data_IF_963793495069
#
_entry.id   IF_963793495069
#
_cell.length_a   1.000
_cell.length_b   1.000
_cell.length_c   1.000
_cell.angle_alpha   90.00
_cell.angle_beta   90.00
_cell.angle_gamma   90.00
#
_symmetry.space_group_name_H-M   'P 1'
#
loop_
_entity.id
_entity.type
_entity.pdbx_description
1 polymer ?
#
# COMPACT_ATOMS: atom_id res chain seq x y z
N UNK A 1 30.94 21.05 -27.18
CA UNK A 1 30.06 20.41 -27.86
C UNK A 1 29.72 18.86 -27.77
N UNK A 2 30.61 18.41 -28.57
CA UNK A 2 30.64 17.17 -29.19
C UNK A 2 30.79 15.98 -28.47
N UNK A 3 32.25 16.42 -27.78
CA UNK A 3 32.14 15.67 -26.42
C UNK A 3 31.49 15.44 -25.84
N UNK A 4 31.12 16.68 -25.14
CA UNK A 4 29.87 16.64 -23.72
C UNK A 4 28.37 15.48 -24.13
N UNK A 5 28.16 15.65 -25.63
CA UNK A 5 27.11 14.85 -26.59
C UNK A 5 27.35 13.67 -26.53
N UNK A 6 28.83 13.02 -26.77
CA UNK A 6 28.75 11.64 -26.80
C UNK A 6 28.99 11.31 -25.21
N UNK A 7 29.57 11.79 -24.78
CA UNK A 7 29.84 11.93 -22.87
C UNK A 7 28.53 11.11 -22.17
N UNK A 8 27.06 12.21 -22.64
CA UNK A 8 25.87 12.13 -22.26
C UNK A 8 25.16 11.16 -22.81
N UNK A 9 25.96 10.28 -23.91
CA UNK A 9 25.42 8.86 -24.83
C UNK A 9 25.76 7.87 -24.48
N UNK A 10 27.09 8.01 -23.61
CA UNK A 10 27.55 7.24 -23.29
C UNK A 10 27.01 6.85 -21.65
N UNK A 11 26.70 7.81 -20.93
CA UNK A 11 25.83 7.07 -19.43
C UNK A 11 24.21 6.81 -19.88
N UNK A 12 24.09 6.96 -20.86
CA UNK A 12 22.67 7.00 -21.55
C UNK A 12 22.90 4.88 -21.46
N UNK A 13 23.85 4.80 -22.21
CA UNK A 13 23.87 3.28 -22.70
C UNK A 13 23.85 2.91 -21.56
N UNK A 14 25.22 3.23 -20.35
CA UNK A 14 25.74 2.74 -19.02
C UNK A 14 24.13 2.39 -18.50
N UNK A 15 23.28 3.51 -18.07
CA UNK A 15 21.91 3.76 -17.74
C UNK A 15 20.98 2.55 -18.41
N UNK A 16 21.18 2.59 -20.16
CA UNK A 16 20.48 1.37 -20.57
C UNK A 16 20.46 0.05 -20.12
N UNK A 17 21.61 -0.29 -19.85
CA UNK A 17 22.83 -1.61 -19.25
C UNK A 17 21.84 -2.44 -17.78
N UNK A 18 22.08 -1.17 -17.01
CA UNK A 18 21.40 -1.17 -15.44
C UNK A 18 20.04 -1.58 -15.66
N UNK A 19 19.44 -0.60 -16.52
CA UNK A 19 17.82 -1.30 -16.88
C UNK A 19 17.49 -2.18 -16.71
N UNK A 20 18.16 -2.68 -17.87
CA UNK A 20 18.17 -4.46 -18.17
C UNK A 20 18.60 -5.22 -17.31
N UNK A 21 19.29 -4.90 -16.58
CA UNK A 21 19.93 -5.97 -14.99
C UNK A 21 18.83 -5.88 -13.90
N UNK A 22 18.20 -4.82 -14.30
CA UNK A 22 16.73 -4.42 -13.65
C UNK A 22 17.06 -3.81 -11.93
N UNK A 23 18.45 -3.10 -12.14
CA UNK A 23 19.30 -2.19 -11.51
C UNK A 23 18.78 -0.73 -11.63
N UNK A 24 17.22 -0.53 -11.38
CA UNK A 24 16.95 0.21 -11.61
C UNK A 24 17.69 1.85 -10.92
N UNK A 25 18.01 1.68 -9.86
CA UNK A 25 18.35 2.29 -8.95
C UNK A 25 19.22 3.33 -9.82
N UNK A 26 20.72 2.59 -10.18
CA UNK A 26 22.01 2.91 -10.57
C UNK A 26 21.33 3.24 -12.06
N UNK A 27 20.12 2.69 -12.94
CA UNK A 27 20.14 3.36 -14.22
C UNK A 27 19.23 4.71 -14.10
N UNK A 28 18.59 4.68 -12.92
CA UNK A 28 18.15 6.55 -12.23
C UNK A 28 19.33 7.44 -12.47
N UNK A 29 20.18 6.90 -11.80
CA UNK A 29 21.29 7.95 -11.46
C UNK A 29 21.90 8.18 -12.64
N UNK A 30 22.07 6.91 -13.80
CA UNK A 30 23.17 7.66 -14.64
C UNK A 30 22.07 7.99 -15.69
N UNK A 31 20.95 7.84 -15.47
CA UNK A 31 20.18 9.08 -16.42
C UNK A 31 19.93 10.05 -16.28
N UNK A 32 19.89 10.76 -14.64
CA UNK A 32 20.28 11.60 -14.16
C UNK A 32 21.42 12.48 -14.59
N UNK A 33 22.92 11.35 -14.36
CA UNK A 33 24.35 12.10 -14.50
C UNK A 33 24.40 12.86 -16.10
N UNK A 34 23.70 11.75 -17.29
CA UNK A 34 23.03 11.94 -18.58
C UNK A 34 22.54 13.30 -18.88
N UNK A 35 21.19 13.56 -17.86
CA UNK A 35 20.71 14.68 -18.24
C UNK A 35 21.08 16.22 -17.68
N UNK A 36 22.15 16.08 -16.91
CA UNK A 36 23.13 17.15 -16.64
C UNK A 36 23.95 17.40 -17.27
N UNK A 37 24.48 17.08 -18.58
CA UNK A 37 25.23 16.96 -19.49
C UNK A 37 24.18 17.21 -20.11
N UNK A 38 23.26 16.93 -20.58
CA UNK A 38 22.79 16.85 -21.99
C UNK A 38 20.77 17.20 -21.61
N UNK A 39 20.13 18.25 -20.95
CA UNK A 39 18.73 18.68 -20.56
C UNK A 39 18.03 18.58 -21.53
N UNK A 40 18.55 18.70 -22.54
CA UNK A 40 17.40 18.91 -24.31
C UNK A 40 16.85 17.89 -24.82
N UNK A 41 17.66 16.44 -24.45
CA UNK A 41 17.51 15.34 -24.83
C UNK A 41 16.11 14.45 -24.39
N UNK A 42 14.73 14.23 -25.06
CA UNK A 42 13.53 13.77 -24.18
C UNK A 42 14.09 12.26 -24.47
N UNK A 43 14.90 11.64 -25.16
CA UNK A 43 14.91 10.07 -24.58
C UNK A 43 15.70 10.06 -23.52
N UNK A 44 16.38 10.49 -22.86
CA UNK A 44 16.60 10.76 -21.21
C UNK A 44 15.91 10.84 -20.28
N UNK A 45 14.94 11.32 -20.70
CA UNK A 45 13.50 12.30 -19.73
C UNK A 45 12.54 10.57 -19.91
N UNK A 46 12.45 10.30 -21.23
CA UNK A 46 11.41 9.29 -20.97
C UNK A 46 11.99 7.62 -20.64
N UNK A 47 13.08 7.66 -20.91
CA UNK A 47 14.37 6.22 -20.09
C UNK A 47 14.15 6.42 -18.78
N UNK A 48 14.42 7.43 -17.95
CA UNK A 48 14.33 7.88 -16.59
C UNK A 48 13.12 7.69 -15.92
N UNK A 49 12.03 7.87 -16.69
CA UNK A 49 11.02 8.04 -16.30
C UNK A 49 9.97 6.41 -16.92
N UNK A 50 10.53 5.70 -17.60
CA UNK A 50 10.39 4.10 -17.54
C UNK A 50 10.73 3.83 -16.15
N UNK A 51 12.14 3.70 -15.89
CA UNK A 51 12.99 3.53 -14.67
C UNK A 51 12.03 3.61 -13.34
N UNK A 52 11.81 5.11 -13.06
CA UNK A 52 10.76 5.78 -12.32
C UNK A 52 9.80 4.97 -11.94
N UNK A 53 8.05 4.31 -13.10
CA UNK A 53 7.63 3.93 -13.28
C UNK A 53 8.09 2.05 -12.69
N UNK A 54 9.29 1.58 -12.82
CA UNK A 54 9.65 0.25 -12.25
C UNK A 54 10.03 0.57 -10.97
N UNK A 55 10.26 1.72 -10.43
CA UNK A 55 10.24 1.88 -8.86
C UNK A 55 9.12 2.46 -8.34
N UNK A 56 8.09 3.18 -8.54
CA UNK A 56 6.65 3.40 -8.25
C UNK A 56 6.85 4.91 -7.76
N UNK A 57 8.06 5.00 -8.44
CA UNK A 57 8.26 7.30 -8.08
C UNK A 57 7.24 7.55 -9.53
N UNK A 58 5.32 7.37 -8.80
CA UNK A 58 5.09 7.81 -10.18
C UNK A 58 4.79 9.76 -11.11
N UNK A 59 5.39 9.99 -9.79
CA UNK A 59 4.98 11.45 -9.69
C UNK A 59 6.23 11.83 -10.62
N UNK A 60 7.74 11.75 -10.26
CA UNK A 60 8.53 11.29 -11.18
C UNK A 60 8.58 10.80 -12.43
N UNK A 61 7.96 9.66 -12.79
CA UNK A 61 7.82 9.24 -13.77
C UNK A 61 6.79 10.13 -14.74
N UNK A 62 5.96 10.65 -13.89
CA UNK A 62 5.18 11.46 -14.78
C UNK A 62 5.76 12.81 -15.30
N UNK A 63 6.48 13.73 -14.21
CA UNK A 63 7.56 14.73 -14.23
C UNK A 63 8.06 14.36 -15.60
N UNK A 64 8.60 13.46 -15.73
CA UNK A 64 9.69 13.84 -16.83
C UNK A 64 9.21 13.17 -18.05
N UNK A 65 8.04 12.15 -17.95
CA UNK A 65 7.25 12.18 -19.49
C UNK A 65 6.91 13.17 -19.68
N UNK A 66 6.34 14.34 -19.15
CA UNK A 66 5.57 15.88 -19.16
C UNK A 66 7.27 16.43 -19.82
N UNK A 67 7.97 16.28 -19.52
CA UNK A 67 9.49 17.17 -19.75
C UNK A 67 9.49 16.60 -20.83
N UNK A 68 10.04 14.96 -21.17
CA UNK A 68 9.75 14.75 -22.67
C UNK A 68 8.95 15.07 -23.84
N UNK A 69 7.73 15.37 -23.58
CA UNK A 69 6.99 16.02 -24.58
C UNK A 69 6.80 17.58 -24.25
N UNK A 70 7.51 18.35 -23.61
CA UNK A 70 7.85 19.46 -24.26
C UNK A 70 9.03 19.74 -24.66
N UNK A 71 10.08 19.04 -24.82
CA UNK A 71 10.95 18.73 -25.68
C UNK A 71 10.49 18.50 -26.89
N UNK A 72 10.36 17.34 -27.37
CA UNK A 72 9.64 16.72 -28.48
C UNK A 72 8.42 16.17 -28.47
N UNK A 73 7.50 16.77 -29.14
CA UNK A 73 5.98 17.04 -28.67
C UNK A 73 5.42 15.53 -29.72
N UNK A 74 6.11 15.01 -30.48
CA UNK A 74 5.90 14.14 -31.61
C UNK A 74 6.98 12.58 -31.01
N UNK A 75 7.14 12.87 -29.27
CA UNK A 75 7.62 11.47 -29.02
C UNK A 75 6.79 10.60 -28.60
N UNK A 76 6.32 9.55 -29.45
CA UNK A 76 5.21 8.77 -28.55
C UNK A 76 5.37 8.18 -27.51
N UNK A 77 6.68 7.47 -27.41
CA UNK A 77 7.10 7.06 -25.90
C UNK A 77 6.94 7.82 -24.91
N UNK A 78 6.61 9.21 -24.88
CA UNK A 78 6.38 10.23 -24.16
C UNK A 78 5.12 10.39 -23.46
N UNK A 79 4.41 10.04 -24.68
CA UNK A 79 2.90 9.97 -24.31
C UNK A 79 2.21 8.69 -23.44
N UNK A 80 3.17 7.68 -24.07
CA UNK A 80 3.01 6.16 -23.35
C UNK A 80 3.20 6.35 -22.02
N UNK A 81 4.40 6.84 -21.74
CA UNK A 81 5.14 6.94 -20.56
C UNK A 81 3.80 7.64 -19.53
N UNK A 82 3.72 8.74 -20.01
CA UNK A 82 2.79 9.50 -18.60
C UNK A 82 1.15 9.30 -18.98
N UNK A 83 0.74 8.51 -20.01
CA UNK A 83 -0.37 7.84 -19.95
C UNK A 83 -0.15 6.52 -18.57
N UNK A 84 0.94 5.99 -18.64
CA UNK A 84 0.69 4.82 -17.36
C UNK A 84 1.40 5.38 -16.18
N UNK A 85 2.11 6.42 -16.26
CA UNK A 85 1.51 7.53 -14.94
C UNK A 85 0.20 7.94 -14.39
N UNK A 86 -0.09 8.25 -14.86
CA UNK A 86 -1.58 9.07 -14.83
C UNK A 86 -2.55 7.61 -14.65
N UNK A 87 -2.30 6.26 -14.92
CA UNK A 87 -2.81 5.24 -14.67
C UNK A 87 -2.44 5.10 -13.47
N UNK A 88 -1.31 4.66 -13.01
CA UNK A 88 -1.09 4.40 -12.07
C UNK A 88 -1.14 5.19 -10.66
N UNK A 89 -1.68 7.06 -10.92
CA UNK A 89 -2.00 7.38 -9.87
C UNK A 89 -3.62 7.89 -9.46
N UNK A 90 -4.37 7.38 -10.76
CA UNK A 90 -5.86 6.92 -10.70
C UNK A 90 -6.26 8.34 -10.87
N UNK A 91 -5.51 9.12 -12.25
CA UNK A 91 -5.94 10.12 -13.28
C UNK A 91 -6.40 8.96 -14.29
N UNK A 92 -7.45 8.68 -14.58
CA UNK A 92 -7.65 7.92 -15.40
C UNK A 92 -8.32 9.13 -16.61
N UNK A 93 -8.90 9.59 -16.26
CA UNK A 93 -9.01 10.57 -17.55
C UNK A 93 -8.26 12.11 -18.34
N UNK A 94 -6.77 12.04 -17.47
CA UNK A 94 -5.77 12.55 -17.95
C UNK A 94 -4.95 11.50 -18.90
N UNK A 95 -4.73 10.17 -18.50
CA UNK A 95 -3.96 8.88 -19.65
C UNK A 95 -4.80 8.22 -20.31
N UNK A 96 -6.89 8.11 -19.96
CA UNK A 96 -7.10 8.24 -21.72
C UNK A 96 -6.62 9.36 -22.69
N UNK A 97 -6.87 10.74 -22.41
CA UNK A 97 -6.16 11.44 -23.58
C UNK A 97 -5.04 11.16 -24.41
N UNK A 98 -3.81 10.67 -23.33
CA UNK A 98 -2.78 10.16 -23.79
C UNK A 98 -2.83 9.16 -24.35
N UNK A 99 -3.36 7.82 -24.34
CA UNK A 99 -3.50 6.39 -24.97
C UNK A 99 -4.89 6.81 -26.03
N UNK A 100 -5.64 7.57 -26.01
CA UNK A 100 -5.82 8.03 -27.11
C UNK A 100 -4.86 8.95 -28.20
N UNK A 101 -3.84 9.34 -28.59
CA UNK A 101 -3.25 9.94 -29.07
C UNK A 101 -2.29 9.09 -29.50
N UNK A 102 -1.74 8.03 -28.94
CA UNK A 102 -1.07 6.64 -28.80
C UNK A 102 -1.59 5.81 -30.07
N UNK A 103 -2.59 5.42 -29.65
CA UNK A 103 -3.78 4.57 -30.24
C UNK A 103 -3.96 5.31 -32.06
N UNK A 104 -3.86 6.80 -31.89
CA UNK A 104 -3.97 7.51 -33.06
C UNK A 104 -3.02 7.34 -34.62
N UNK A 105 -1.92 7.26 -33.42
CA UNK A 105 -0.65 7.55 -34.09
C UNK A 105 0.03 5.80 -34.42
N UNK A 106 -0.21 5.11 -33.84
CA UNK A 106 0.07 3.46 -34.00
C UNK A 106 -1.44 2.63 -33.84
N UNK A 107 -2.08 2.83 -35.08
CA UNK A 107 -3.46 2.11 -35.02
C UNK A 107 -3.35 0.40 -35.12
N UNK A 108 -2.08 0.16 -35.31
CA UNK A 108 -1.72 -1.34 -35.16
C UNK A 108 -0.95 -2.23 -34.09
N UNK A 109 -1.02 -0.86 -33.03
CA UNK A 109 -0.23 -0.96 -31.29
C UNK A 109 -1.39 -1.82 -30.65
N UNK A 110 -1.47 -3.69 -31.10
CA UNK A 110 -2.33 -3.92 -29.98
C UNK A 110 -2.31 -4.15 -28.79
N UNK A 111 -1.03 -3.61 -28.15
CA UNK A 111 -0.54 -3.59 -26.81
C UNK A 111 -1.37 -1.84 -26.19
N UNK A 112 -1.29 -0.62 -27.04
CA UNK A 112 -1.31 0.45 -26.94
C UNK A 112 -3.06 0.40 -26.92
N UNK A 113 -3.72 -0.73 -27.77
CA UNK A 113 -5.31 -0.31 -28.29
C UNK A 113 -5.92 -1.36 -27.03
N UNK A 114 -4.83 -2.13 -26.11
CA UNK A 114 -5.33 -2.63 -25.35
C UNK A 114 -5.30 -1.48 -23.58
N UNK A 115 -4.54 -0.86 -23.72
CA UNK A 115 -5.06 -0.08 -23.00
C UNK A 115 -5.29 1.16 -22.90
N UNK A 116 -6.10 1.60 -23.97
CA UNK A 116 -6.58 2.41 -24.27
C UNK A 116 -8.12 1.95 -24.12
N UNK A 117 -8.59 0.79 -24.44
CA UNK A 117 -9.75 0.06 -23.86
C UNK A 117 -9.75 -0.10 -22.69
N UNK A 118 -8.75 -0.58 -21.85
CA UNK A 118 -9.12 -0.97 -20.49
C UNK A 118 -9.19 0.43 -19.67
N UNK A 119 -8.46 1.82 -19.94
CA UNK A 119 -8.49 2.61 -19.11
C UNK A 119 -10.36 3.36 -19.29
N UNK A 120 -10.64 3.14 -20.83
CA UNK A 120 -11.67 3.85 -21.01
C UNK A 120 -12.98 2.93 -20.22
N UNK A 121 -12.80 1.64 -20.38
CA UNK A 121 -13.48 0.65 -19.10
C UNK A 121 -13.86 1.21 -17.79
N UNK A 122 -12.65 1.93 -17.15
CA UNK A 122 -12.61 2.35 -16.09
C UNK A 122 -13.19 3.51 -15.98
N UNK A 123 -12.52 4.64 -16.98
CA UNK A 123 -13.36 6.49 -16.67
C UNK A 123 -14.82 6.19 -16.71
N UNK A 124 -15.46 5.20 -17.86
CA UNK A 124 -17.17 4.77 -18.04
C UNK A 124 -17.51 4.55 -16.74
N UNK A 125 -16.90 3.79 -16.26
CA UNK A 125 -17.18 3.01 -14.65
C UNK A 125 -17.33 3.99 -13.77
N UNK A 126 -15.66 4.70 -13.19
CA UNK A 126 -15.88 5.91 -12.61
C UNK A 126 -17.14 6.83 -12.53
N UNK A 127 -17.45 7.55 -13.95
CA UNK A 127 -18.10 8.10 -14.27
C UNK A 127 -19.79 7.81 -13.81
N UNK A 128 -20.30 6.65 -14.17
CA UNK A 128 -21.08 6.19 -13.47
C UNK A 128 -21.33 6.24 -12.39
N UNK A 129 -20.31 5.43 -11.50
CA UNK A 129 -20.27 5.51 -10.09
C UNK A 129 -20.41 6.95 -9.57
N UNK A 130 -20.06 7.95 -9.95
CA UNK A 130 -20.21 9.26 -9.82
C UNK A 130 -21.97 9.39 -9.42
N UNK A 131 -21.72 8.98 -10.82
CA UNK A 131 -23.34 9.86 -11.33
C UNK A 131 -24.69 8.93 -10.29
N UNK A 132 -24.71 7.82 -9.84
CA UNK A 132 -25.27 7.55 -8.64
C UNK A 132 -25.05 7.92 -7.30
N UNK A 133 -23.63 8.79 -7.24
CA UNK A 133 -23.03 9.22 -6.12
C UNK A 133 -23.88 10.30 -5.75
N UNK A 134 -25.46 10.19 -5.63
CA UNK A 134 -26.19 11.60 -5.48
C UNK A 134 -25.87 11.47 -3.47
N UNK A 135 -26.40 12.64 -3.38
CA UNK A 135 -26.82 13.20 -1.46
C UNK A 135 -27.18 12.09 -1.22
N UNK A 136 -27.93 11.19 -1.01
CA UNK A 136 -28.37 9.88 -0.48
C UNK A 136 -27.55 9.17 0.52
N UNK A 137 -27.59 9.44 2.26
CA UNK A 137 -26.71 8.21 2.56
C UNK A 137 -26.59 7.13 2.35
N UNK A 138 -25.46 6.64 1.45
CA UNK A 138 -25.09 5.05 0.94
C UNK A 138 -26.04 4.20 1.88
N UNK A 139 -26.50 3.59 1.70
CA UNK A 139 -26.92 2.43 2.85
C UNK A 139 -26.27 1.44 2.58
N UNK A 140 -25.24 0.67 3.50
CA UNK A 140 -24.40 0.14 3.80
C UNK A 140 -24.42 -1.14 3.28
N UNK A 141 -23.54 -1.93 2.56
CA UNK A 141 -23.87 -3.35 1.95
C UNK A 141 -24.71 -3.97 2.60
N UNK A 142 -24.71 -4.06 4.14
CA UNK A 142 -24.99 -4.95 4.87
C UNK A 142 -26.61 -4.57 5.10
N UNK A 143 -26.93 -3.46 5.13
CA UNK A 143 -28.25 -3.34 4.92
C UNK A 143 -29.37 -4.00 3.63
N UNK A 144 -28.56 -4.92 3.24
CA UNK A 144 -29.00 -5.66 1.96
C UNK A 144 -28.22 -7.05 1.89
N UNK A 145 -27.39 -7.22 2.76
CA UNK A 145 -27.28 -8.45 3.36
C UNK A 145 -28.06 -9.51 4.58
N UNK A 146 -28.76 -10.55 3.88
CA UNK A 146 -29.21 -11.33 4.97
C UNK A 146 -28.27 -12.77 5.23
N UNK A 147 -27.78 -12.47 6.18
CA UNK A 147 -26.46 -13.15 6.93
C UNK A 147 -27.48 -14.53 7.24
N UNK A 148 -28.34 -14.30 8.04
CA UNK A 148 -29.13 -15.20 8.64
C UNK A 148 -29.75 -16.18 7.99
N UNK A 149 -30.13 -15.68 7.09
CA UNK A 149 -30.95 -16.92 5.66
C UNK A 149 -29.94 -17.59 5.22
N UNK A 150 -28.48 -17.52 5.45
CA UNK A 150 -27.46 -18.10 4.49
C UNK A 150 -27.02 -19.12 4.95
N UNK A 151 -27.38 -20.21 4.23
CA UNK A 151 -26.84 -21.45 4.63
C UNK A 151 -25.68 -21.94 4.37
N UNK A 152 -24.80 -22.97 4.97
CA UNK A 152 -23.42 -23.60 5.00
C UNK A 152 -24.19 -24.89 4.60
N UNK A 153 -23.36 -24.96 2.99
CA UNK A 153 -23.68 -26.57 2.00
C UNK A 153 -23.15 -27.64 3.30
N UNK A 154 -23.71 -28.88 3.53
CA UNK A 154 -23.10 -30.03 4.20
C UNK A 154 -22.31 -30.55 4.25
N UNK A 155 -21.84 -30.60 2.91
CA UNK A 155 -20.24 -31.45 2.59
C UNK A 155 -19.19 -29.74 2.85
N UNK A 156 -19.31 -28.76 3.23
CA UNK A 156 -18.45 -27.97 3.40
C UNK A 156 -17.52 -28.31 4.96
N UNK A 157 -16.46 -28.52 4.99
CA UNK A 157 -15.69 -29.37 6.12
C UNK A 157 -14.69 -28.36 6.87
N UNK A 158 -15.02 -27.05 6.24
CA UNK A 158 -13.92 -26.01 6.29
C UNK A 158 -14.16 -25.09 8.00
N UNK A 159 -13.50 -24.67 8.23
CA UNK A 159 -13.62 -24.05 9.57
C UNK A 159 -14.86 -23.01 9.69
N UNK A 160 -16.20 -23.15 10.64
CA UNK A 160 -17.15 -22.34 11.15
C UNK A 160 -16.99 -21.82 12.16
N UNK A 161 -17.75 -20.47 12.48
CA UNK A 161 -17.95 -19.56 13.44
C UNK A 161 -18.87 -20.51 14.48
N UNK A 162 -18.37 -20.67 15.36
CA UNK A 162 -20.16 -21.27 16.98
C UNK A 162 -20.51 -19.85 17.26
N UNK A 163 -21.73 -20.20 17.49
CA UNK A 163 -22.65 -19.21 17.81
C UNK A 163 -22.09 -17.82 16.73
N UNK A 164 -21.65 -17.56 15.93
CA UNK A 164 -20.64 -16.60 15.06
C UNK A 164 -19.99 -15.89 15.74
N UNK A 165 -19.04 -16.42 16.80
CA UNK A 165 -18.12 -15.60 17.57
C UNK A 165 -16.87 -16.33 17.05
N UNK A 166 -15.90 -15.50 16.74
CA UNK A 166 -14.72 -15.94 16.57
C UNK A 166 -13.99 -16.59 17.91
N UNK A 167 -13.13 -17.50 17.80
CA UNK A 167 -12.24 -18.35 19.00
C UNK A 167 -10.93 -18.77 18.74
N UNK A 168 -9.87 -18.73 19.42
CA UNK A 168 -8.51 -19.41 18.75
C UNK A 168 -8.45 -20.64 18.32
N UNK A 169 -9.37 -21.58 18.63
CA UNK A 169 -9.55 -22.68 17.53
C UNK A 169 -9.77 -22.57 16.17
N UNK A 170 -11.08 -21.60 16.39
CA UNK A 170 -11.38 -21.14 14.96
C UNK A 170 -10.38 -20.50 13.96
N UNK A 171 -9.83 -19.90 14.37
CA UNK A 171 -8.05 -19.26 14.01
C UNK A 171 -7.09 -20.23 13.70
N UNK A 172 -6.80 -21.04 14.68
CA UNK A 172 -5.92 -22.12 14.33
C UNK A 172 -6.85 -22.68 12.93
N UNK A 173 -7.38 -23.60 13.08
CA UNK A 173 -7.94 -24.58 11.69
C UNK A 173 -8.73 -23.16 10.68
N UNK A 174 -8.68 -22.17 10.81
CA UNK A 174 -8.31 -20.83 9.58
C UNK A 174 -7.14 -20.85 9.02
N UNK A 175 -6.21 -20.78 10.12
CA UNK A 175 -4.92 -20.47 9.46
C UNK A 175 -4.48 -21.77 8.65
N UNK A 176 -4.36 -23.20 8.90
CA UNK A 176 -3.88 -24.12 8.28
C UNK A 176 -5.06 -24.37 7.29
N UNK A 177 -6.61 -24.05 7.27
CA UNK A 177 -7.17 -24.16 6.04
C UNK A 177 -6.80 -23.32 5.00
N UNK A 178 -6.56 -22.30 5.38
CA UNK A 178 -5.59 -20.74 3.84
C UNK A 178 -4.30 -21.56 3.67
N UNK A 179 -3.68 -22.21 4.27
CA UNK A 179 -2.01 -22.82 4.10
C UNK A 179 -2.30 -23.92 3.33
N UNK A 180 -3.65 -24.50 3.28
CA UNK A 180 -3.76 -25.32 2.23
C UNK A 180 -4.28 -25.27 1.11
N UNK A 181 -4.31 -23.47 0.77
CA UNK A 181 -5.04 -22.99 0.04
C UNK A 181 -6.75 -23.10 -0.25
N UNK A 182 -6.76 -23.58 0.87
CA UNK A 182 -8.86 -23.81 0.95
C UNK A 182 -9.58 -22.25 1.19
N UNK A 183 -10.67 -22.09 0.95
CA UNK A 183 -11.69 -20.82 0.83
C UNK A 183 -12.22 -21.12 2.24
N UNK A 184 -12.50 -20.26 3.03
CA UNK A 184 -13.46 -20.13 4.02
C UNK A 184 -15.03 -20.19 3.42
N UNK A 185 -15.83 -20.20 4.05
CA UNK A 185 -17.19 -20.14 3.62
C UNK A 185 -17.58 -19.35 3.80
N UNK A 186 -18.19 -18.24 2.31
CA UNK A 186 -19.23 -17.20 2.36
C UNK A 186 -19.58 -16.37 3.46
N UNK A 187 -20.52 -17.14 4.02
CA UNK A 187 -21.23 -16.49 5.55
C UNK A 187 -20.39 -16.61 6.41
N UNK A 188 -19.47 -17.03 7.26
CA UNK A 188 -18.35 -16.97 7.81
C UNK A 188 -17.26 -15.56 7.82
N UNK A 189 -17.12 -15.38 6.42
CA UNK A 189 -15.97 -14.44 5.93
C UNK A 189 -17.03 -13.02 5.95
N UNK A 190 -18.92 -12.82 5.51
CA UNK A 190 -19.58 -11.79 5.91
C UNK A 190 -19.31 -11.58 7.49
N UNK A 191 -19.90 -12.88 8.43
CA UNK A 191 -20.00 -12.49 9.66
C UNK A 191 -18.53 -11.55 10.43
N UNK A 192 -17.54 -12.65 9.86
CA UNK A 192 -16.30 -11.19 10.42
C UNK A 192 -16.25 -9.71 9.82
N UNK A 193 -16.75 -9.95 8.59
CA UNK A 193 -16.36 -8.29 7.95
C UNK A 193 -17.54 -7.43 8.86
N UNK A 194 -18.81 -8.22 8.57
CA UNK A 194 -19.73 -7.08 9.87
C UNK A 194 -19.21 -6.72 11.22
N UNK A 195 -18.79 -7.92 11.83
CA UNK A 195 -18.58 -7.73 13.56
C UNK A 195 -17.36 -6.99 13.35
N UNK A 196 -15.95 -6.65 12.64
CA UNK A 196 -15.17 -5.83 12.58
C UNK A 196 -15.77 -4.67 11.92
N UNK A 197 -16.03 -4.64 11.52
CA UNK A 197 -16.79 -3.18 11.18
C UNK A 197 -17.44 -2.61 12.09
N UNK A 198 -18.18 -3.37 12.91
CA UNK A 198 -18.90 -2.91 13.98
C UNK A 198 -17.56 -2.46 15.06
N UNK A 199 -16.63 -2.70 15.09
CA UNK A 199 -15.62 -3.10 16.39
C UNK A 199 -14.84 -1.69 15.73
N UNK A 200 -14.51 -2.00 14.50
CA UNK A 200 -13.35 -0.60 14.01
C UNK A 200 -14.04 0.90 13.88
N UNK A 201 -15.51 0.65 13.99
CA UNK A 201 -16.64 2.18 13.88
C UNK A 201 -16.22 2.79 14.95
N UNK A 202 -16.19 2.18 15.97
CA UNK A 202 -16.58 2.59 17.75
C UNK A 202 -14.80 2.82 17.46
N UNK A 203 -13.80 2.93 16.90
CA UNK A 203 -12.46 3.62 17.00
C UNK A 203 -12.25 4.69 16.80
N UNK A 204 -11.32 5.77 18.11
CA UNK A 204 -11.07 7.12 17.21
C UNK A 204 -9.99 6.89 15.82
N UNK A 205 -9.63 7.88 14.87
CA UNK A 205 -8.86 8.20 13.81
C UNK A 205 -7.29 7.54 14.66
N UNK A 206 -7.52 8.63 15.47
CA UNK A 206 -6.02 8.14 16.12
C UNK A 206 -5.93 6.99 17.83
N UNK A 207 -5.67 6.21 17.62
CA UNK A 207 -6.06 4.84 19.00
C UNK A 207 -4.76 5.53 19.98
N UNK A 208 -5.09 5.54 21.15
CA UNK A 208 -4.27 5.51 22.26
C UNK A 208 -4.11 4.52 23.40
N UNK A 209 -2.88 3.87 23.02
CA UNK A 209 -2.61 2.55 24.23
C UNK A 209 -1.33 3.16 24.95
N UNK A 210 -1.39 2.22 26.47
CA UNK A 210 -0.56 2.47 27.09
C UNK A 210 -0.17 0.83 27.84
N UNK A 211 1.22 0.53 27.53
CA UNK A 211 1.70 -0.25 27.73
C UNK A 211 2.69 -0.25 28.83
N UNK A 212 1.99 -1.46 29.90
CA UNK A 212 2.65 -1.08 31.22
C UNK A 212 4.25 -1.55 31.32
N UNK A 213 4.77 -1.39 32.20
CA UNK A 213 6.55 -1.70 32.32
C UNK A 213 6.96 -2.80 31.90
N UNK A 214 6.46 -4.25 31.90
CA UNK A 214 6.50 -5.53 31.35
C UNK A 214 5.84 -5.88 30.52
N UNK A 215 5.03 -4.79 30.01
CA UNK A 215 4.58 -5.81 28.32
C UNK A 215 5.09 -5.28 27.53
N UNK A 216 4.91 -5.37 26.67
CA UNK A 216 5.50 -5.86 24.85
C UNK A 216 5.01 -5.23 24.03
N UNK A 217 5.00 -4.74 23.05
CA UNK A 217 3.92 -4.81 21.36
C UNK A 217 4.78 -5.17 20.64
N UNK A 218 4.30 -6.45 19.37
CA UNK A 218 4.92 -6.39 18.22
C UNK A 218 4.15 -5.25 17.28
N UNK A 219 5.61 -4.28 16.51
CA UNK A 219 5.08 -3.89 15.47
C UNK A 219 5.38 -4.12 14.20
N UNK A 220 4.52 -4.31 12.60
CA UNK A 220 4.45 -5.22 11.67
C UNK A 220 4.33 -4.11 10.90
N UNK A 221 4.95 -3.70 9.53
CA UNK A 221 4.98 -2.84 8.22
C UNK A 221 3.99 -3.75 7.18
N UNK A 222 4.00 -3.32 6.50
CA UNK A 222 3.66 -4.03 4.83
C UNK A 222 3.64 -5.47 4.84
N UNK A 223 2.47 -6.06 4.97
CA UNK A 223 2.28 -7.50 4.55
C UNK A 223 1.76 -8.24 2.73
N UNK A 224 1.22 -6.92 2.34
CA UNK A 224 0.89 -6.78 0.53
C UNK A 224 0.35 -8.90 0.46
N UNK A 225 -0.57 -9.13 0.80
CA UNK A 225 -0.98 -10.60 0.54
C UNK A 225 -0.23 -11.88 0.88
N UNK A 226 1.61 -11.30 1.89
CA UNK A 226 2.14 -12.79 1.70
C UNK A 226 1.33 -13.56 3.03
N UNK A 227 0.70 -13.94 2.58
CA UNK A 227 0.05 -14.72 3.30
C UNK A 227 0.97 -15.93 4.34
N UNK A 228 1.88 -16.80 3.33
CA UNK A 228 2.77 -17.82 4.06
C UNK A 228 4.04 -16.60 4.82
N UNK A 229 4.42 -15.64 4.34
CA UNK A 229 4.98 -14.98 5.59
C UNK A 229 4.98 -14.55 7.34
N UNK A 230 2.99 -13.68 6.69
CA UNK A 230 2.70 -13.88 7.81
C UNK A 230 2.58 -14.67 8.60
N UNK A 231 2.37 -16.22 8.18
CA UNK A 231 2.20 -17.63 9.14
C UNK A 231 4.05 -17.79 9.73
N UNK A 232 4.57 -16.97 8.98
CA UNK A 232 6.23 -16.87 9.27
C UNK A 232 6.47 -16.05 10.53
N UNK A 233 5.42 -15.04 10.62
CA UNK A 233 5.73 -14.37 11.95
C UNK A 233 5.22 -14.98 13.04
N UNK A 234 4.46 -15.18 13.18
CA UNK A 234 3.57 -15.83 14.35
C UNK A 234 4.35 -17.14 14.70
N UNK A 235 4.91 -17.73 13.82
CA UNK A 235 5.64 -19.03 14.37
C UNK A 235 7.06 -18.68 14.80
N UNK A 236 7.67 -17.29 14.40
CA UNK A 236 8.53 -16.73 14.97
C UNK A 236 8.57 -16.05 16.51
N UNK A 237 7.71 -15.57 16.09
CA UNK A 237 7.29 -14.24 17.60
C UNK A 237 5.99 -14.54 17.94
N UNK A 238 5.60 -16.12 18.17
CA UNK A 238 4.25 -16.53 18.30
C UNK A 238 2.84 -16.10 18.21
N UNK A 239 1.55 -16.71 18.56
CA UNK A 239 0.54 -16.11 18.15
C UNK A 239 -0.31 -15.00 18.70
N UNK A 240 -0.68 -13.73 17.84
CA UNK A 240 -1.78 -13.03 18.87
C UNK A 240 -2.62 -13.63 19.94
N UNK A 241 -2.18 -12.79 20.87
CA UNK A 241 -2.88 -12.65 22.15
C UNK A 241 -3.06 -11.75 23.18
N UNK A 242 -3.12 -11.52 24.17
CA UNK A 242 -3.82 -10.65 25.28
C UNK A 242 -2.41 -10.01 25.64
N UNK A 243 -1.70 -11.38 25.75
CA UNK A 243 0.01 -11.54 26.48
C UNK A 243 1.14 -11.02 25.29
N UNK A 244 0.75 -11.46 24.07
CA UNK A 244 1.72 -11.08 22.86
C UNK A 244 0.61 -9.97 22.07
N UNK A 245 0.40 -9.11 22.04
CA UNK A 245 0.10 -8.11 21.45
C UNK A 245 0.52 -7.46 20.04
N UNK A 246 -0.15 -7.22 19.08
CA UNK A 246 0.36 -7.22 17.59
C UNK A 246 0.12 -5.54 17.30
N UNK A 247 0.40 -4.71 16.28
CA UNK A 247 0.02 -3.79 15.42
C UNK A 247 0.64 -3.83 14.34
N UNK A 248 -0.51 -4.36 13.12
CA UNK A 248 0.13 -4.09 11.89
C UNK A 248 -0.42 -2.86 11.19
N UNK A 249 0.81 -2.25 10.36
CA UNK A 249 0.97 -0.31 10.09
C UNK A 249 0.35 -0.39 8.62
N UNK A 250 -0.67 -1.37 8.28
CA UNK A 250 -1.56 -1.18 7.07
C UNK A 250 -0.87 -1.81 5.84
N UNK A 251 -1.18 -1.66 4.75
CA UNK A 251 -0.96 -2.48 3.63
C UNK A 251 -0.89 -4.09 3.81
N UNK A 252 -2.07 -4.14 4.30
CA UNK A 252 -2.47 -5.66 4.13
C UNK A 252 -2.53 -6.96 2.52
N UNK A 253 -3.50 -5.86 1.82
CA UNK A 253 -3.84 -6.62 1.09
C UNK A 253 -2.89 -6.20 -0.46
N UNK A 254 -3.33 -6.25 -1.47
CA UNK A 254 -2.57 -6.14 -2.84
C UNK A 254 -1.42 -6.88 -2.62
N UNK A 255 -0.67 -6.72 -4.32
CA UNK A 255 0.23 -7.34 -4.85
C UNK A 255 0.63 -8.74 -4.63
N UNK A 256 0.82 -9.10 -3.27
CA UNK A 256 0.64 -10.47 -3.35
C UNK A 256 -0.80 -11.39 -3.57
N UNK A 257 -0.72 -12.39 -3.86
CA UNK A 257 -1.66 -13.05 -4.21
C UNK A 257 -2.36 -13.76 -3.38
N UNK A 258 -2.58 -13.99 -1.99
CA UNK A 258 -2.83 -14.73 -1.10
C UNK A 258 -3.56 -13.14 -0.16
N UNK A 259 -4.12 -12.04 -0.59
CA UNK A 259 -4.21 -10.97 0.30
C UNK A 259 -5.55 -11.26 0.95
N UNK A 260 -6.65 -11.81 0.43
CA UNK A 260 -7.78 -12.17 1.27
C UNK A 260 -7.91 -13.24 2.42
N UNK A 261 -6.61 -14.13 2.20
CA UNK A 261 -6.11 -14.87 3.54
C UNK A 261 -5.33 -14.24 4.52
N UNK A 262 -4.27 -12.97 3.99
CA UNK A 262 -3.98 -12.51 5.27
C UNK A 262 -4.98 -11.42 5.25
N UNK A 263 -6.05 -11.13 5.27
CA UNK A 263 -7.14 -9.54 5.76
C UNK A 263 -8.26 -10.66 6.47
N UNK A 264 -8.24 -11.98 6.24
CA UNK A 264 -9.52 -12.54 7.11
C UNK A 264 -8.76 -12.92 8.40
N UNK A 265 -7.84 -13.49 7.94
CA UNK A 265 -6.92 -13.86 9.24
C UNK A 265 -6.25 -12.92 10.42
N UNK A 266 -5.95 -11.41 9.35
CA UNK A 266 -6.03 -9.99 10.62
C UNK A 266 -7.01 -9.78 11.26
N UNK A 267 -8.05 -9.61 10.48
CA UNK A 267 -9.71 -9.65 11.05
C UNK A 267 -9.89 -10.34 11.64
N UNK A 268 -9.94 -11.65 11.80
CA UNK A 268 -10.01 -12.61 13.21
C UNK A 268 -9.83 -12.68 14.02
N UNK A 269 -8.37 -12.24 13.78
CA UNK A 269 -7.94 -11.99 15.48
C UNK A 269 -7.87 -10.39 16.25
N UNK A 270 -8.47 -9.58 15.19
CA UNK A 270 -9.09 -8.13 15.47
C UNK A 270 -10.29 -8.56 16.40
N UNK A 271 -11.11 -9.42 16.02
CA UNK A 271 -12.28 -10.01 16.79
C UNK A 271 -12.36 -10.69 17.57
N UNK A 272 -10.92 -11.61 18.06
CA UNK A 272 -10.45 -12.07 19.25
C UNK A 272 -9.77 -11.51 20.23
N UNK A 273 -9.22 -10.50 19.89
CA UNK A 273 -8.43 -9.79 20.56
C UNK A 273 -8.66 -8.24 20.45
N UNK A 274 -9.75 -7.78 20.32
CA UNK A 274 -9.74 -6.46 20.12
C UNK A 274 -8.76 -5.27 20.66
N UNK A 275 -8.49 -5.63 21.70
CA UNK A 275 -7.52 -4.58 22.64
C UNK A 275 -6.25 -4.77 22.52
N UNK A 276 -5.69 -5.70 22.18
CA UNK A 276 -4.56 -6.44 22.01
C UNK A 276 -4.25 -6.73 20.46
N UNK A 277 -5.24 -6.45 19.59
CA UNK A 277 -4.71 -6.78 17.71
C UNK A 277 -5.14 -5.51 17.07
N UNK A 278 -3.96 -4.65 17.00
CA UNK A 278 -4.12 -3.40 16.01
C UNK A 278 -3.95 -3.36 14.62
N UNK A 279 -4.86 -2.51 14.14
CA UNK A 279 -4.77 -2.46 12.85
C UNK A 279 -4.91 -0.89 12.50
N UNK A 280 -3.58 -0.91 11.19
CA UNK A 280 -4.10 0.65 11.40
C UNK A 280 -4.26 0.76 9.32
N UNK A 281 -4.54 1.73 8.70
CA UNK A 281 -5.24 1.83 7.52
C UNK A 281 -3.60 1.94 6.79
N UNK A 282 -3.51 1.32 5.51
CA UNK A 282 -2.37 1.77 5.22
C UNK A 282 -2.78 2.53 3.72
N UNK A 283 -2.01 2.82 2.65
CA UNK A 283 -2.27 3.16 1.25
C UNK A 283 -3.19 2.56 0.53
N UNK A 284 -3.41 1.46 0.45
CA UNK A 284 -3.44 0.23 0.24
C UNK A 284 -4.85 -0.52 0.42
N UNK A 285 -5.42 0.32 1.91
CA UNK A 285 -6.70 0.09 2.43
C UNK A 285 -7.70 0.92 1.01
N UNK A 286 -7.65 1.21 0.15
CA UNK A 286 -8.29 2.17 -0.42
C UNK A 286 -8.38 1.50 -1.43
N UNK A 287 -9.93 1.44 -2.50
CA UNK A 287 -10.40 1.42 -3.69
C UNK A 287 -9.77 1.65 -4.80
N UNK A 288 -8.91 2.60 -4.78
CA UNK A 288 -8.28 2.93 -6.17
C UNK A 288 -6.73 2.64 -6.16
N UNK A 289 -6.41 1.74 -5.41
CA UNK A 289 -5.18 0.69 -5.01
C UNK A 289 -5.60 -0.30 -5.33
N UNK A 290 -6.98 -0.91 -4.53
CA UNK A 290 -7.29 -2.50 -4.76
C UNK A 290 -8.18 -2.65 -6.37
N UNK A 291 -8.37 -1.52 -7.01
CA UNK A 291 -8.83 -2.05 -8.14
C UNK A 291 -8.00 -1.99 -9.36
N UNK A 292 -6.26 -1.95 -8.73
CA UNK A 292 -5.04 -1.36 -9.90
C UNK A 292 -4.64 -2.75 -9.50
N UNK A 293 -4.22 -2.98 -8.18
CA UNK A 293 -3.21 -4.14 -7.42
C UNK A 293 -3.51 -5.25 -7.06
N UNK A 294 -4.97 -5.45 -7.37
CA UNK A 294 -5.05 -7.38 -7.21
C UNK A 294 -6.31 -7.45 -6.18
N UNK A 295 -6.11 -7.40 -5.32
CA UNK A 295 -6.94 -7.33 -3.69
C UNK A 295 -8.95 -7.29 -4.51
N UNK A 296 -9.23 -6.43 -5.60
CA UNK A 296 -10.63 -6.28 -5.82
C UNK A 296 -10.92 -7.69 -6.41
N UNK A 297 -9.90 -7.69 -7.75
CA UNK A 297 -9.82 -8.89 -8.60
C UNK A 297 -9.51 -10.35 -7.89
N UNK A 298 -8.87 -10.07 -6.31
CA UNK A 298 -8.88 -11.50 -5.92
C UNK A 298 -10.13 -11.82 -4.91
N UNK A 299 -10.74 -11.24 -4.46
CA UNK A 299 -11.92 -10.80 -3.85
C UNK A 299 -13.08 -11.24 -4.90
N UNK A 300 -13.57 -10.56 -6.09
CA UNK A 300 -14.33 -11.29 -6.82
C UNK A 300 -13.89 -12.36 -7.44
N UNK A 301 -12.74 -13.24 -7.85
CA UNK A 301 -12.34 -14.52 -8.29
C UNK A 301 -12.76 -15.57 -6.73
N UNK A 302 -12.34 -15.16 -5.56
CA UNK A 302 -12.80 -16.17 -4.35
C UNK A 302 -14.23 -16.19 -3.84
N UNK A 303 -14.79 -14.86 -4.19
CA UNK A 303 -16.11 -14.38 -3.53
C UNK A 303 -17.01 -13.78 -4.36
N UNK A 304 -17.52 -12.68 -4.25
CA UNK A 304 -18.54 -11.76 -5.10
C UNK A 304 -17.70 -10.25 -5.19
N UNK A 305 -18.29 -9.33 -6.17
CA UNK A 305 -18.30 -7.72 -6.01
C UNK A 305 -19.04 -7.29 -4.63
N UNK A 306 -19.66 -7.89 -4.09
CA UNK A 306 -20.43 -7.29 -3.04
C UNK A 306 -19.50 -7.72 -1.90
N UNK A 307 -18.79 -8.74 -1.97
CA UNK A 307 -17.91 -9.55 -0.80
C UNK A 307 -16.60 -8.02 -1.10
N UNK A 308 -16.57 -7.55 -1.88
CA UNK A 308 -15.27 -6.32 -2.12
C UNK A 308 -16.23 -5.03 -2.11
N UNK A 309 -17.34 -4.89 -1.91
CA UNK A 309 -17.48 -3.13 -1.43
C UNK A 309 -17.98 -3.38 0.35
N UNK A 310 -18.13 -4.34 0.89
CA UNK A 310 -18.28 -5.04 1.91
C UNK A 310 -16.69 -4.62 2.78
N UNK A 311 -15.65 -4.99 2.17
CA UNK A 311 -14.39 -4.84 2.69
C UNK A 311 -14.06 -3.38 2.22
N UNK A 312 -14.13 -2.80 0.80
CA UNK A 312 -14.14 -1.64 1.25
C UNK A 312 -14.56 -0.28 2.20
N UNK A 313 -15.50 -1.00 2.70
CA UNK A 313 -16.75 -0.06 3.68
C UNK A 313 -15.75 -0.41 5.13
N UNK A 314 -15.19 -1.72 5.29
CA UNK A 314 -14.63 -1.50 6.70
C UNK A 314 -13.39 -0.73 6.43
N UNK A 315 -12.91 -1.16 5.28
CA UNK A 315 -11.58 -0.92 5.31
C UNK A 315 -11.43 1.04 5.74
N UNK A 316 -12.65 1.95 5.49
CA UNK A 316 -12.65 3.39 5.83
C UNK A 316 -12.97 3.51 7.59
N UNK A 317 -12.93 2.30 7.73
CA UNK A 317 -13.24 2.61 9.84
C UNK A 317 -11.52 1.94 10.05
N UNK A 318 -11.03 1.55 9.19
CA UNK A 318 -9.72 1.82 9.94
C UNK A 318 -8.99 2.65 10.57
N UNK A 319 -8.05 2.58 11.49
CA UNK A 319 -7.92 4.06 12.34
C UNK A 319 -6.43 4.31 11.45
N UNK A 320 -6.50 5.65 11.40
CA UNK A 320 -5.32 6.02 10.62
C UNK A 320 -3.67 6.15 11.30
N UNK A 321 -3.52 6.24 12.72
CA UNK A 321 -2.31 6.23 13.57
C UNK A 321 -2.96 5.82 14.50
N UNK A 322 -1.80 5.06 15.73
CA UNK A 322 -1.55 4.95 16.87
C UNK A 322 -0.46 5.49 17.57
N UNK A 323 -0.97 5.96 18.99
CA UNK A 323 0.09 6.43 19.78
C UNK A 323 0.01 5.17 21.25
N UNK A 324 1.14 5.31 21.26
CA UNK A 324 1.89 4.32 22.92
C UNK A 324 2.47 5.44 23.65
N UNK A 325 2.02 5.25 24.97
CA UNK A 325 2.91 5.79 26.21
C UNK A 325 3.03 7.54 25.70
N UNK A 326 1.99 7.61 24.84
CA UNK A 326 2.09 9.31 24.30
C UNK A 326 3.49 9.67 23.89
N UNK A 327 4.22 8.95 23.29
CA UNK A 327 5.66 8.90 23.10
C UNK A 327 5.74 8.36 21.60
N UNK A 328 5.27 7.09 21.58
CA UNK A 328 5.85 6.58 20.15
C UNK A 328 4.40 7.06 19.20
N UNK A 329 4.72 7.90 17.98
CA UNK A 329 3.20 7.18 17.21
C UNK A 329 3.62 6.88 16.20
N UNK A 330 2.61 5.91 15.11
CA UNK A 330 3.12 5.14 14.32
C UNK A 330 1.60 5.52 13.40
N UNK A 331 2.04 5.72 12.19
CA UNK A 331 1.47 5.51 10.96
C UNK A 331 1.79 5.08 9.60
N UNK A 332 1.28 4.68 9.05
CA UNK A 332 1.16 3.89 7.60
C UNK A 332 2.53 4.72 6.86
N UNK A 333 2.11 6.15 6.07
CA UNK A 333 3.09 6.85 5.59
C UNK A 333 3.95 7.56 6.63
N UNK A 334 3.65 8.88 6.71
CA UNK A 334 4.81 9.80 7.63
C UNK A 334 3.75 11.10 7.97
N UNK A 335 4.29 11.82 8.10
CA UNK A 335 4.33 13.35 8.30
C UNK A 335 3.67 13.83 7.54
N UNK A 336 3.56 15.41 7.32
CA UNK A 336 2.31 16.48 6.60
C UNK A 336 3.00 17.24 6.21
N UNK A 337 2.18 17.28 4.96
CA UNK A 337 2.66 19.01 4.15
C UNK A 337 2.69 19.98 4.15
N UNK A 338 2.20 20.22 5.58
CA UNK A 338 1.50 21.86 6.63
C UNK A 338 2.24 21.36 7.99
N UNK A 339 3.35 22.72 8.73
CA UNK A 339 3.02 22.30 9.73
C UNK A 339 1.89 22.85 10.75
N UNK A 340 2.22 22.78 12.32
CA UNK A 340 1.48 22.60 12.94
C UNK A 340 0.14 21.73 13.30
N UNK A 341 0.40 20.59 12.86
CA UNK A 341 -0.54 19.73 13.15
C UNK A 341 -0.40 18.66 14.27
N UNK A 342 -1.54 18.48 15.07
CA UNK A 342 -1.36 18.13 16.42
C UNK A 342 -1.89 16.58 16.15
N UNK A 343 -1.73 15.82 17.40
CA UNK A 343 -2.22 14.24 17.98
C UNK A 343 -3.73 14.82 17.98
N UNK A 344 -4.49 16.46 18.26
CA UNK A 344 -6.06 16.50 18.70
C UNK A 344 -6.24 16.82 16.94
N UNK A 345 -5.84 17.15 16.27
CA UNK A 345 -6.37 16.83 14.81
C UNK A 345 -6.55 15.51 14.30
N UNK A 346 -5.21 14.94 14.63
CA UNK A 346 -5.00 13.40 14.21
C UNK A 346 -6.69 12.88 14.87
N UNK A 347 -7.01 12.87 15.70
CA UNK A 347 -8.48 12.36 16.68
C UNK A 347 -9.32 12.98 15.49
N UNK A 348 -9.14 14.32 15.17
CA UNK A 348 -10.91 14.48 14.75
C UNK A 348 -11.09 14.49 13.01
N UNK A 349 -10.22 13.72 12.19
CA UNK A 349 -10.31 13.24 11.25
C UNK A 349 -11.29 12.39 10.70
N UNK A 350 -12.51 12.75 10.31
CA UNK A 350 -13.79 11.75 9.47
C UNK A 350 -12.82 10.87 8.44
N UNK A 351 -12.73 9.99 8.95
CA UNK A 351 -12.00 8.84 8.30
C UNK A 351 -12.91 8.29 7.95
N UNK A 352 -14.04 7.80 7.70
CA UNK A 352 -15.09 7.04 7.10
C UNK A 352 -15.26 7.42 5.93
N UNK A 353 -14.27 7.12 4.92
CA UNK A 353 -13.95 7.47 3.74
C UNK A 353 -13.12 7.39 2.63
N UNK A 354 -13.23 7.36 1.37
CA UNK A 354 -11.92 7.72 0.67
C UNK A 354 -10.64 8.61 0.91
N UNK A 355 -9.62 8.33 0.65
CA UNK A 355 -8.63 9.43 1.04
C UNK A 355 -8.77 10.43 0.13
N UNK A 356 -8.54 11.71 0.77
CA UNK A 356 -8.55 13.16 -0.59
C UNK A 356 -6.96 12.67 -1.07
N UNK A 357 -7.04 13.96 -2.20
CA UNK A 357 -5.92 14.09 -3.38
C UNK A 357 -4.64 15.08 -2.37
N UNK A 358 -5.22 15.27 -0.91
CA UNK A 358 -4.08 15.89 -0.26
C UNK A 358 -4.71 16.06 1.27
N UNK A 359 -4.53 16.83 2.05
CA UNK A 359 -4.27 16.82 3.42
C UNK A 359 -3.87 15.80 4.12
N UNK A 360 -3.95 15.83 5.31
CA UNK A 360 -3.57 15.04 6.67
C UNK A 360 -4.12 13.42 6.80
N UNK A 361 -5.46 12.99 6.11
CA UNK A 361 -5.87 12.10 6.19
C UNK A 361 -4.59 11.39 4.73
N UNK A 362 -4.39 11.99 3.81
CA UNK A 362 -3.59 11.65 2.55
C UNK A 362 -2.31 11.43 3.05
N UNK A 363 -1.75 12.24 3.96
CA UNK A 363 -0.49 12.59 4.30
C UNK A 363 0.25 11.25 5.19
N UNK A 364 -0.79 10.70 5.96
CA UNK A 364 -0.51 9.99 7.06
C UNK A 364 -0.28 8.11 6.45
N UNK A 365 -1.14 8.80 4.91
CA UNK A 365 -1.54 7.22 4.03
C UNK A 365 0.47 7.39 3.30
N UNK A 366 0.11 8.46 2.70
CA UNK A 366 0.99 8.64 1.33
C UNK A 366 2.59 9.04 1.61
N UNK A 367 2.51 10.07 2.33
CA UNK A 367 4.02 11.04 3.17
C UNK A 367 5.45 10.09 3.06
N UNK A 368 6.29 10.37 2.30
CA UNK A 368 8.01 9.78 2.89
C UNK A 368 9.09 10.50 3.51
N UNK A 369 9.87 9.85 4.08
CA UNK A 369 10.96 10.20 4.52
C UNK A 369 11.92 10.83 3.72
N UNK A 370 12.81 12.59 3.52
CA UNK A 370 13.67 12.53 3.08
C UNK A 370 15.04 13.18 3.89
N UNK A 371 16.21 12.76 3.07
CA UNK A 371 17.67 12.77 3.91
C UNK A 371 17.29 14.55 4.31
N UNK A 372 17.35 15.40 3.36
CA UNK A 372 17.47 16.82 3.03
C UNK A 372 16.30 17.62 4.13
N UNK A 373 16.67 18.50 4.55
CA UNK A 373 15.43 19.61 5.42
C UNK A 373 14.42 19.69 4.30
N UNK A 374 13.43 20.41 5.18
CA UNK A 374 12.44 21.20 4.55
C UNK A 374 11.21 20.12 3.77
N UNK A 375 10.56 20.46 2.62
CA UNK A 375 9.53 19.64 2.01
C UNK A 375 9.70 19.63 0.83
N UNK A 376 9.09 18.57 0.04
CA UNK A 376 9.56 18.27 -1.32
C UNK A 376 8.19 17.44 -1.63
N UNK A 377 7.79 17.66 -3.31
CA UNK A 377 7.03 17.00 -3.77
C UNK A 377 6.96 15.67 -3.78
N UNK A 378 6.11 14.64 -3.91
CA UNK A 378 6.40 13.32 -3.53
C UNK A 378 6.45 12.66 -5.15
N UNK A 379 7.99 11.83 -4.58
CA UNK A 379 7.83 10.59 -5.55
C UNK A 379 7.41 10.18 -6.02
N UNK A 380 5.90 9.43 -5.50
CA UNK A 380 4.94 8.72 -5.57
C UNK A 380 3.73 9.70 -6.42
N UNK A 381 3.81 10.93 -5.98
CA UNK A 381 2.90 11.95 -6.98
C UNK A 381 1.63 12.49 -6.34
N UNK A 382 1.84 12.22 -4.94
CA UNK A 382 0.64 12.26 -3.99
C UNK A 382 1.34 12.40 -2.49
N UNK A 383 0.55 13.42 -2.00
CA UNK A 383 1.31 14.07 -0.36
C UNK A 383 3.09 14.44 -1.01
N UNK A 384 3.43 14.28 0.31
CA UNK A 384 4.96 15.18 0.28
C UNK A 384 5.63 14.00 0.52
N UNK A 385 7.13 14.67 0.42
CA UNK A 385 8.60 14.29 1.28
C UNK A 385 8.83 15.11 2.29
N UNK A 386 8.65 14.22 3.34
CA UNK A 386 9.37 15.84 4.52
C UNK A 386 10.67 15.35 5.49
N UNK A 387 11.66 16.21 5.90
CA UNK A 387 12.81 16.17 6.29
C UNK A 387 12.82 15.90 7.78
N UNK A 388 14.33 15.83 8.08
CA UNK A 388 14.32 15.72 9.50
C UNK A 388 13.97 16.89 10.55
N UNK A 389 14.25 18.49 9.92
CA UNK A 389 13.71 19.35 10.36
C UNK A 389 11.86 19.14 10.93
N UNK A 390 11.37 18.68 9.70
CA UNK A 390 9.62 18.67 9.81
C UNK A 390 9.83 17.57 10.78
N UNK A 391 10.11 16.34 11.28
CA UNK A 391 10.37 15.37 11.66
C UNK A 391 10.50 15.97 13.40
N UNK A 392 11.45 16.71 13.53
CA UNK A 392 12.00 17.34 14.76
C UNK A 392 10.88 18.13 15.67
N UNK A 393 10.38 19.11 14.29
CA UNK A 393 9.50 20.39 14.70
C UNK A 393 7.75 19.63 15.20
N UNK A 394 7.56 18.50 14.59
CA UNK A 394 6.01 17.71 14.96
C UNK A 394 6.43 17.21 16.21
N UNK A 395 7.28 16.22 16.77
CA UNK A 395 8.24 15.29 17.75
C UNK A 395 7.81 16.40 18.48
N UNK A 396 8.82 17.81 19.01
CA UNK A 396 8.51 18.71 19.83
C UNK A 396 7.61 18.68 20.49
N UNK A 397 6.46 19.97 19.45
CA UNK A 397 5.24 20.08 19.15
C UNK A 397 4.16 19.08 20.00
N UNK A 398 4.37 17.91 19.72
CA UNK A 398 3.32 16.82 19.88
C UNK A 398 3.96 16.33 21.72
N UNK A 399 5.29 16.51 22.10
CA UNK A 399 5.76 15.76 23.05
C UNK A 399 6.18 14.18 22.53
N UNK A 400 6.19 13.87 21.24
CA UNK A 400 6.96 13.33 21.33
C UNK A 400 8.47 12.47 21.05
N UNK A 401 8.68 11.38 21.31
CA UNK A 401 9.98 10.96 20.94
C UNK A 401 10.73 10.54 20.10
N UNK A 402 9.56 9.53 18.92
CA UNK A 402 9.82 9.52 17.37
C UNK A 402 8.78 8.76 16.94
N UNK A 403 8.71 8.60 15.34
CA UNK A 403 7.47 8.22 14.52
C UNK A 403 7.88 6.75 14.04
N UNK A 404 7.37 5.52 14.06
CA UNK A 404 7.58 4.23 13.09
C UNK A 404 6.57 4.39 12.02
N UNK A 405 6.98 4.22 11.33
CA UNK A 405 6.41 4.45 9.55
C UNK A 405 6.77 3.14 8.75
N UNK A 406 5.79 3.04 7.75
CA UNK A 406 5.95 1.50 6.94
C UNK A 406 6.46 1.96 5.63
N UNK A 407 5.38 1.70 4.70
CA UNK A 407 5.32 2.36 2.97
C UNK A 407 6.31 2.10 2.39
N UNK A 408 7.54 2.45 2.69
CA UNK A 408 8.50 1.84 1.75
C UNK A 408 9.47 0.24 1.91
N UNK A 409 9.84 -0.70 0.73
CA UNK A 409 10.38 -1.23 1.03
C UNK A 409 11.92 -1.24 1.61
N UNK A 410 12.22 -2.35 2.57
CA UNK A 410 13.88 -1.49 2.81
C UNK A 410 14.58 -2.99 2.61
N UNK A 411 16.00 -3.09 2.28
CA UNK A 411 16.79 -4.22 2.11
C UNK A 411 16.85 -4.88 3.45
N UNK A 412 17.18 -4.46 4.32
CA UNK A 412 17.22 -5.15 6.16
C UNK A 412 15.87 -5.13 6.66
N UNK A 413 14.86 -5.37 5.83
CA UNK A 413 13.41 -5.09 6.32
C UNK A 413 12.94 -3.93 7.47
N UNK A 414 14.16 -2.75 7.72
CA UNK A 414 13.72 -1.60 8.41
C UNK A 414 14.89 -0.57 7.89
N UNK A 415 14.93 0.61 8.40
CA UNK A 415 16.01 1.89 8.50
C UNK A 415 15.26 2.82 9.37
N UNK A 416 16.42 3.21 9.94
CA UNK A 416 16.12 4.56 10.85
C UNK A 416 17.15 5.75 10.46
N UNK A 417 16.04 6.73 10.33
CA UNK A 417 16.22 8.00 9.45
C UNK A 417 16.17 9.50 10.31
N UNK A 418 16.69 10.16 10.25
CA UNK A 418 16.21 11.26 10.98
C UNK A 418 16.91 11.58 12.18
N UNK A 419 17.74 11.10 12.33
CA UNK A 419 19.02 11.27 13.66
C UNK A 419 18.12 10.06 14.65
N UNK A 420 17.07 9.17 14.23
CA UNK A 420 16.71 7.83 15.04
C UNK A 420 15.47 8.28 15.42
N UNK A 421 14.84 9.41 15.04
CA UNK A 421 13.40 10.18 15.04
C UNK A 421 12.55 9.46 13.65
N UNK A 422 12.54 8.74 12.83
CA UNK A 422 11.86 8.53 12.19
C UNK A 422 12.43 7.23 11.69
N UNK A 423 11.73 6.05 11.82
CA UNK A 423 11.61 4.60 11.63
C UNK A 423 10.61 3.91 10.55
N UNK A 424 11.44 3.76 9.81
CA UNK A 424 10.62 2.67 8.77
C UNK A 424 11.02 1.03 9.17
N UNK A 425 9.60 0.39 9.13
CA UNK A 425 9.86 -0.78 9.30
C UNK A 425 8.53 -1.59 7.94
N UNK A 426 9.06 -2.59 7.43
CA UNK A 426 8.57 -3.56 6.08
C UNK A 426 8.46 -4.82 6.56
N UNK A 427 7.79 -5.78 6.52
CA UNK A 427 7.05 -6.64 6.94
C UNK A 427 6.52 -7.97 5.96
N UNK A 428 7.09 -7.33 4.69
CA UNK A 428 6.84 -8.02 3.43
C UNK A 428 8.36 -8.67 3.20
N UNK A 429 8.66 -10.05 2.75
CA UNK A 429 10.29 -10.09 2.81
C UNK A 429 10.38 -10.72 1.60
N UNK A 430 11.56 -10.42 0.47
CA UNK A 430 11.58 -10.67 -0.51
C UNK A 430 10.00 -10.34 -1.58
N UNK A 431 9.73 -8.73 -1.54
CA UNK A 431 8.59 -8.16 -1.96
C UNK A 431 7.96 -8.86 -3.11
N UNK A 432 7.27 -9.16 -3.37
CA UNK A 432 6.75 -9.33 -5.37
C UNK A 432 7.55 -10.40 -5.73
N UNK A 433 8.13 -11.59 -4.63
CA UNK A 433 9.10 -12.39 -5.10
C UNK A 433 10.57 -12.03 -5.80
N UNK A 434 10.71 -10.92 -5.82
CA UNK A 434 11.74 -10.25 -6.89
C UNK A 434 12.69 -8.85 -6.10
N UNK A 435 12.43 -8.70 -4.81
CA UNK A 435 13.23 -7.94 -4.60
C UNK A 435 13.95 -8.00 -3.51
N UNK A 436 14.63 -8.94 -2.80
CA UNK A 436 14.95 -10.41 -2.13
C UNK A 436 15.51 -9.79 -1.22
N UNK A 437 14.85 -8.36 -0.55
CA UNK A 437 14.82 -7.85 0.78
C UNK A 437 14.69 -9.23 1.82
N UNK A 438 15.24 -8.47 3.13
CA UNK A 438 14.60 -9.10 4.45
C UNK A 438 12.98 -8.52 4.66
N UNK A 439 12.32 -9.21 5.61
CA UNK A 439 11.27 -8.41 6.66
C UNK A 439 11.46 -8.18 7.99
N UNK A 440 11.02 -6.93 8.48
CA UNK A 440 11.38 -7.13 9.84
C UNK A 440 9.98 -6.68 10.78
N UNK A 441 10.22 -7.15 11.68
CA UNK A 441 8.97 -6.37 12.95
C UNK A 441 9.89 -5.78 14.05
N UNK A 442 9.50 -5.07 14.56
CA UNK A 442 9.64 -4.29 15.91
C UNK A 442 9.06 -4.83 17.09
N UNK A 443 9.83 -5.23 18.29
CA UNK A 443 9.39 -5.13 19.83
C UNK A 443 9.44 -3.60 20.48
N UNK A 444 8.64 -3.21 21.21
CA UNK A 444 8.01 -1.99 21.89
C UNK A 444 8.10 -2.62 23.20
N UNK A 445 8.94 -1.80 24.82
CA UNK A 445 8.66 -2.36 25.54
C UNK A 445 8.22 -1.68 26.54
N UNK A 446 7.41 -1.63 27.56
CA UNK A 446 6.75 -0.28 27.76
C UNK A 446 7.52 0.12 29.23
N UNK A 447 8.82 -0.02 29.59
CA UNK A 447 9.65 -0.14 30.72
C UNK A 447 10.86 1.07 29.93
N UNK A 448 10.74 1.40 28.68
CA UNK A 448 12.03 2.31 27.58
C UNK A 448 11.51 2.58 26.36
N UNK A 449 10.36 1.75 25.87
CA UNK A 449 10.03 1.84 24.22
C UNK A 449 11.00 2.30 23.10
N UNK A 450 12.17 1.68 23.29
CA UNK A 450 13.31 1.21 22.41
C UNK A 450 13.10 0.60 21.32
N UNK A 451 13.01 0.86 20.14
CA UNK A 451 12.49 -0.28 18.74
C UNK A 451 13.82 -1.35 19.05
N UNK A 452 13.03 -2.69 19.27
CA UNK A 452 14.08 -3.32 19.26
C UNK A 452 13.68 -4.46 17.84
N UNK A 453 14.51 -4.68 16.81
CA UNK A 453 14.19 -4.95 15.18
C UNK A 453 14.73 -6.00 15.41
N UNK A 454 13.79 -7.24 14.49
CA UNK A 454 14.09 -8.56 14.65
C UNK A 454 13.53 -8.68 12.72
N UNK A 455 14.93 -9.10 12.45
CA UNK A 455 14.96 -9.39 10.81
C UNK A 455 14.30 -11.03 10.19
N UNK A 456 13.76 -11.25 9.60
CA UNK A 456 13.61 -12.87 9.11
C UNK A 456 13.28 -12.67 7.58
N UNK A 457 13.75 -13.58 7.10
CA UNK A 457 13.20 -14.25 5.39
C UNK A 457 11.98 -14.73 5.30
N UNK A 458 12.01 -14.48 3.63
CA UNK A 458 11.24 -14.86 3.10
C UNK A 458 10.74 -16.68 3.20
N UNK A 459 9.70 -17.23 3.08
CA UNK A 459 9.34 -18.28 3.33
C UNK A 459 8.98 -19.25 1.72
N UNK A 460 8.77 -20.30 1.51
CA UNK A 460 8.16 -20.82 0.61
C UNK A 460 6.53 -20.69 0.38
N UNK A 461 5.89 -20.37 -0.57
CA UNK A 461 4.45 -20.63 -0.80
C UNK A 461 3.60 -21.03 -2.12
N UNK A 462 2.82 -21.34 -2.37
CA UNK A 462 2.51 -22.25 -3.23
C UNK A 462 2.46 -21.04 -5.38
N UNK A 463 2.68 -21.83 -6.00
CA UNK A 463 2.58 -21.29 -7.36
C UNK A 463 1.55 -20.50 -7.70
N UNK A 464 1.81 -19.42 -7.15
CA UNK A 464 0.37 -17.61 -7.46
C UNK A 464 1.34 -16.80 -7.73
N UNK A 465 1.58 -16.56 -8.98
CA UNK A 465 2.19 -15.58 -9.44
C UNK A 465 2.00 -13.88 -8.62
N UNK A 466 3.06 -12.98 -7.95
CA UNK A 466 2.12 -11.96 -7.65
C UNK A 466 1.48 -11.03 -8.65
N UNK A 467 0.75 -10.37 -8.04
CA UNK A 467 -0.71 -9.62 -8.94
C UNK A 467 -1.35 -10.50 -9.92
N UNK A 468 -1.34 -11.83 -9.54
CA UNK A 468 -2.47 -12.72 -10.09
C UNK A 468 -3.69 -11.79 -10.79
N UNK A 469 -4.47 -11.55 -10.02
CA UNK A 469 -5.41 -10.94 -10.07
C UNK A 469 -5.39 -9.82 -10.09
N UNK A 470 -4.58 -8.57 -10.44
CA UNK A 470 -4.33 -7.61 -10.81
C UNK A 470 -5.21 -6.93 -11.81
N UNK A 471 -5.36 -5.56 -12.28
CA UNK A 471 -5.49 -5.04 -13.63
C UNK A 471 -4.59 -5.93 -14.64
N UNK A 472 -5.03 -6.15 -16.12
CA UNK A 472 -3.67 -6.82 -17.08
C UNK A 472 -2.46 -5.38 -17.50
N UNK A 473 -3.36 -4.16 -17.41
CA UNK A 473 -2.23 -3.13 -17.44
C UNK A 473 -1.25 -3.48 -16.88
N UNK A 474 -1.23 -3.28 -15.15
CA UNK A 474 -0.56 -3.26 -14.26
C UNK A 474 0.50 -4.81 -14.00
N UNK A 475 0.13 -6.01 -14.56
CA UNK A 475 0.38 -7.40 -14.63
C UNK A 475 1.62 -7.00 -16.03
N UNK A 476 1.36 -6.34 -17.05
CA UNK A 476 2.42 -5.91 -17.86
C UNK A 476 3.63 -4.86 -17.82
N UNK A 477 2.55 -4.31 -16.73
CA UNK A 477 3.71 -2.87 -16.13
C UNK A 477 4.52 -2.83 -15.62
N UNK A 478 4.90 -4.49 -14.63
CA UNK A 478 5.94 -4.90 -13.57
C UNK A 478 6.34 -6.34 -14.10
N UNK A 479 5.96 -7.08 -14.98
CA UNK A 479 7.05 -7.51 -15.71
C UNK A 479 7.90 -7.04 -16.77
#
# INVERSE_FOLDING_TARGET
MAEVANDAELLKEKANKYFKDKDYENAIKYYTEALELNPQNAIYYSNRSLAYLRTECYGYALADATKALEIDKNYIKGYYRRATSNMALGKFKAALKDYETVVRVRPNDKDARMKYQECNKIVKQKAFERAIASDEKKKSVVDSLDIESMTIEDDYVGPKLEDGQVSLQFMKDLMEWFKDQKKLHRKCAYQILVQVKDVLSKLPSLVEITLKETETITICGDTHGQYYDLLNIFELNGLPSETNPYLFNGDFVDRGSFSVEVILTLFGFKLLYPDNFHLLRGNHETDNMNQMYGFEGEVKAKYTAQMFQLFSEVFQWLPLAQCINSKVLVMHGGLFSEDGVTLEDLRKIDRNRQPPDSGPMCDLLWSDPQPQNGRSISKRGVSCQFGPDVTQGFLEQNQLDYIVRSHEVKAEGYEVTHSGKCITVFSAPNYCDQMGNKGAYIHLRGSDLKPEFHQFTAVPHPNVKPMAYANTLMQLGMM
#
